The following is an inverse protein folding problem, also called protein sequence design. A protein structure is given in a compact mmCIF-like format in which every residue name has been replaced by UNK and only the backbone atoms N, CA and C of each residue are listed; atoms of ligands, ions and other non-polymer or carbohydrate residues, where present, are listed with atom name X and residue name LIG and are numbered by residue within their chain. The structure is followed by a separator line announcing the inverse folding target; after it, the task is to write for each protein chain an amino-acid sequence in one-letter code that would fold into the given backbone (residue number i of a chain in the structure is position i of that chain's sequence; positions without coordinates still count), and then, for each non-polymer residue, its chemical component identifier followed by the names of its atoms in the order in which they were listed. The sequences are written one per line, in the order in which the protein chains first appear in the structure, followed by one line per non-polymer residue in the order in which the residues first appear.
data_IF_888690163182
#
_entry.id   IF_888690163182
#
_cell.length_a   1.000
_cell.length_b   1.000
_cell.length_c   1.000
_cell.angle_alpha   90.00
_cell.angle_beta   90.00
_cell.angle_gamma   90.00
#
_symmetry.space_group_name_H-M   'P 1'
#
loop_
_entity.id
_entity.type
_entity.pdbx_description
1 polymer ?
#
# COMPACT_ATOMS: atom_id res chain seq x y z
N UNK A 1 -12.59 -9.69 6.50
CA UNK A 1 -12.91 -8.31 6.17
C UNK A 1 -11.98 -7.33 5.10
N UNK A 2 -12.36 -6.68 4.59
CA UNK A 2 -11.80 -5.96 3.80
C UNK A 2 -11.44 -4.45 3.59
N UNK A 3 -9.91 -3.83 3.72
CA UNK A 3 -9.84 -2.11 4.42
C UNK A 3 -9.85 -1.54 2.94
N UNK A 4 -9.78 -0.89 2.37
CA UNK A 4 -9.94 -0.06 1.11
C UNK A 4 -9.13 1.63 1.77
N UNK A 5 -7.95 1.69 1.75
CA UNK A 5 -7.63 3.40 1.60
C UNK A 5 -7.31 3.55 0.67
N UNK A 6 -7.58 4.63 0.02
CA UNK A 6 -7.59 5.52 -1.28
C UNK A 6 -6.47 6.77 -1.03
N UNK A 7 -5.30 6.29 -1.76
CA UNK A 7 -4.28 7.74 -1.47
C UNK A 7 -3.62 8.05 -0.34
N UNK A 8 -4.28 7.34 0.78
CA UNK A 8 -4.13 7.71 2.37
C UNK A 8 -2.20 7.91 2.45
N UNK A 9 -1.45 7.32 1.66
CA UNK A 9 0.09 7.17 1.84
C UNK A 9 0.44 8.45 1.67
N UNK A 10 -0.15 9.32 0.91
CA UNK A 10 0.82 10.38 -0.11
C UNK A 10 0.25 11.60 0.52
N UNK A 11 -0.75 11.33 1.82
CA UNK A 11 -0.69 12.26 2.95
C UNK A 11 -0.26 11.74 4.38
N UNK A 12 0.74 10.91 4.47
CA UNK A 12 1.50 10.61 5.42
C UNK A 12 3.14 10.99 5.58
N UNK A 13 3.76 11.56 6.41
CA UNK A 13 5.01 11.38 6.46
C UNK A 13 5.77 10.09 6.58
N UNK A 14 6.62 9.69 6.38
CA UNK A 14 7.54 8.02 5.99
C UNK A 14 7.13 7.69 7.45
N UNK A 15 7.27 7.79 8.30
CA UNK A 15 6.99 7.35 9.86
C UNK A 15 5.52 7.04 10.09
N UNK A 16 4.79 8.14 9.88
CA UNK A 16 3.68 7.45 9.80
C UNK A 16 2.98 6.97 8.77
N UNK A 17 3.59 6.45 7.37
CA UNK A 17 3.11 5.52 6.74
C UNK A 17 3.70 4.18 7.43
N UNK A 18 5.03 4.17 7.72
CA UNK A 18 4.92 2.74 8.29
C UNK A 18 4.55 2.39 9.73
N UNK A 19 3.88 2.94 10.65
CA UNK A 19 3.01 2.80 11.33
C UNK A 19 2.01 2.49 11.01
N UNK A 20 1.06 2.79 10.19
CA UNK A 20 -0.30 2.84 9.37
C UNK A 20 0.15 1.57 8.82
N UNK A 21 1.20 1.50 8.32
CA UNK A 21 1.21 -0.15 7.53
C UNK A 21 1.48 -1.18 8.95
N UNK A 22 2.30 -0.86 9.94
CA UNK A 22 2.46 -1.87 10.99
C UNK A 22 1.16 -2.45 11.32
N UNK A 23 0.01 -1.42 11.74
CA UNK A 23 -1.15 -1.30 12.32
C UNK A 23 -2.19 -2.27 11.48
N UNK A 24 -2.68 -1.97 10.00
CA UNK A 24 -2.90 -2.85 9.07
C UNK A 24 -2.26 -4.60 9.21
N UNK A 25 -0.82 -4.66 9.29
CA UNK A 25 -0.43 -6.01 9.66
C UNK A 25 -1.11 -6.71 10.80
N UNK A 26 -1.05 -5.85 12.13
CA UNK A 26 -1.42 -6.01 13.40
C UNK A 26 -3.00 -6.70 13.46
N UNK A 27 -4.12 -5.86 12.35
CA UNK A 27 -5.17 -6.13 12.53
C UNK A 27 -5.86 -7.40 12.18
N UNK A 28 -4.74 -8.01 10.97
CA UNK A 28 -4.91 -9.31 10.66
C UNK A 28 -6.07 -9.61 9.69
N UNK A 29 -6.45 -7.81 9.06
CA UNK A 29 -7.15 -8.06 8.15
C UNK A 29 -6.61 -7.97 6.28
N UNK A 30 -7.31 -8.26 5.20
CA UNK A 30 -6.90 -8.03 3.84
C UNK A 30 -6.98 -6.39 4.11
N UNK A 31 -5.97 -5.65 3.14
CA UNK A 31 -5.79 -4.35 3.30
C UNK A 31 -5.37 -3.95 1.52
N UNK A 32 -6.21 -3.28 1.12
CA UNK A 32 -5.74 -2.97 -0.38
C UNK A 32 -5.75 -1.63 -0.38
N UNK A 33 -4.77 -1.06 -0.83
CA UNK A 33 -3.89 0.69 -0.90
C UNK A 33 -3.76 1.06 -2.17
N UNK A 34 -4.15 2.47 -2.78
CA UNK A 34 -3.77 3.26 -4.16
C UNK A 34 -2.70 4.25 -3.55
N UNK A 35 -2.09 4.48 -4.11
CA UNK A 35 -0.87 5.78 -4.27
C UNK A 35 -0.47 6.14 -6.21
N UNK A 36 -0.27 7.38 -6.18
CA UNK A 36 0.27 7.55 -7.27
C UNK A 36 1.80 7.52 -7.82
N UNK A 37 2.57 7.34 -6.67
CA UNK A 37 4.45 6.66 -6.51
C UNK A 37 4.40 5.37 -5.70
N UNK A 38 5.22 4.63 -6.14
CA UNK A 38 5.54 3.22 -5.75
C UNK A 38 6.78 3.75 -3.82
N UNK A 39 6.92 4.52 -4.03
CA UNK A 39 8.24 4.95 -3.46
C UNK A 39 7.35 5.48 -1.74
N UNK A 40 6.01 5.70 -1.80
CA UNK A 40 4.88 5.35 -0.65
C UNK A 40 5.10 4.23 0.35
N UNK A 41 5.30 3.33 -0.57
CA UNK A 41 4.97 1.98 -0.12
C UNK A 41 6.30 1.70 0.05
N UNK A 42 7.22 2.11 0.43
CA UNK A 42 8.79 0.82 0.40
C UNK A 42 8.51 0.41 1.94
N UNK A 43 7.93 1.00 2.76
CA UNK A 43 8.34 0.13 3.74
C UNK A 43 7.33 -0.83 4.32
N UNK A 44 6.73 -1.56 2.73
CA UNK A 44 5.68 -2.57 3.02
C UNK A 44 6.53 -3.78 3.37
N UNK A 45 7.97 -3.00 1.69
CA UNK A 45 8.78 -4.16 1.40
C UNK A 45 8.22 -5.20 0.71
N UNK A 46 9.09 -6.66 1.09
CA UNK A 46 8.06 -7.82 1.11
C UNK A 46 6.90 -8.44 1.72
N UNK A 47 6.04 -7.70 2.47
CA UNK A 47 5.07 -7.57 2.83
C UNK A 47 3.91 -7.81 2.21
N UNK A 48 4.02 -7.21 1.09
CA UNK A 48 2.91 -6.51 0.22
C UNK A 48 3.28 -7.05 -1.24
N UNK A 49 1.65 -7.36 -2.31
CA UNK A 49 2.28 -7.42 -3.38
C UNK A 49 1.90 -6.02 -3.90
N UNK A 50 2.45 -5.68 -5.18
CA UNK A 50 2.14 -4.26 -5.77
C UNK A 50 1.71 -4.55 -7.42
N UNK A 51 0.85 -3.89 -7.29
CA UNK A 51 -0.06 -3.67 -8.73
C UNK A 51 -0.07 -2.35 -9.05
N UNK A 52 0.36 -2.22 -10.58
CA UNK A 52 0.42 -1.19 -11.20
C UNK A 52 -0.49 -0.87 -11.97
N UNK A 53 -1.62 -0.12 -11.85
CA UNK A 53 -3.02 -0.09 -12.72
C UNK A 53 -2.54 1.09 -13.55
N UNK A 54 -2.42 0.39 -14.72
CA UNK A 54 -2.10 1.67 -15.98
C UNK A 54 -3.14 1.76 -17.10
N UNK A 55 -3.62 2.25 -17.75
CA UNK A 55 -4.60 2.34 -19.14
C UNK A 55 -5.48 1.64 -19.17
N UNK A 56 -6.52 1.15 -18.57
CA UNK A 56 -7.68 0.05 -17.78
C UNK A 56 -6.97 -1.20 -17.61
N UNK A 57 -5.61 -1.27 -17.38
CA UNK A 57 -5.48 -2.47 -16.98
C UNK A 57 -4.43 -2.94 -16.05
N UNK A 58 -4.44 -3.87 -14.94
CA UNK A 58 -3.78 -4.16 -13.70
C UNK A 58 -2.60 -4.97 -14.04
N UNK A 59 -1.76 -4.72 -13.60
CA UNK A 59 -0.30 -5.90 -13.95
C UNK A 59 0.45 -5.95 -12.37
N UNK A 60 1.03 -7.38 -11.81
CA UNK A 60 1.26 -7.02 -10.71
C UNK A 60 3.27 -6.82 -11.02
N UNK A 61 3.48 -6.09 -10.58
CA UNK A 61 5.03 -5.24 -9.82
C UNK A 61 6.08 -6.41 -10.01
N UNK A 62 6.78 -6.41 -10.49
CA UNK A 62 8.13 -7.40 -10.20
C UNK A 62 8.73 -6.72 -8.93
N UNK A 63 8.93 -7.39 -8.01
CA UNK A 63 9.99 -6.81 -6.88
C UNK A 63 11.00 -6.79 -6.85
#
# INVERSE_FOLDING_TARGET
PLLLLDEVAAHLDERRRAALFDAIGDLGVQAWMTGADCGLFSALGGRAQYFTAARGSIREAAH
#
